data_IF_936015367386
#
_entry.id   IF_936015367386
#
_cell.length_a   1.000
_cell.length_b   1.000
_cell.length_c   1.000
_cell.angle_alpha   90.00
_cell.angle_beta   90.00
_cell.angle_gamma   90.00
#
_symmetry.space_group_name_H-M   'P 1'
#
loop_
_entity.id
_entity.type
_entity.pdbx_description
1 polymer ?
#
# COMPACT_ATOMS: atom_id res chain seq x y z
N UNK A 1 18.28 -3.10 8.88
CA UNK A 1 17.20 -2.79 7.43
C UNK A 1 15.95 -4.03 8.44
N UNK A 2 15.13 -3.49 8.62
CA UNK A 2 13.62 -4.04 9.33
C UNK A 2 13.13 -5.11 8.70
N UNK A 3 12.85 -6.39 9.01
CA UNK A 3 12.85 -7.69 8.38
C UNK A 3 10.98 -7.39 7.63
N UNK A 4 10.03 -6.38 8.27
CA UNK A 4 8.88 -6.10 7.52
C UNK A 4 9.38 -5.21 6.04
N UNK A 5 10.42 -4.52 6.36
CA UNK A 5 10.19 -3.77 4.84
C UNK A 5 10.30 -4.68 3.31
N UNK A 6 10.57 -6.05 3.37
CA UNK A 6 10.10 -6.63 1.92
C UNK A 6 8.60 -6.43 1.60
N UNK A 7 7.30 -6.65 2.43
CA UNK A 7 6.59 -6.42 2.55
C UNK A 7 5.75 -5.28 1.79
N UNK A 8 6.31 -4.41 2.20
CA UNK A 8 6.67 -2.93 1.36
C UNK A 8 6.75 -2.61 0.12
N UNK A 9 7.47 -3.50 -0.91
CA UNK A 9 7.55 -3.67 -1.98
C UNK A 9 6.43 -3.68 -2.63
N UNK A 10 6.31 -2.58 -3.69
CA UNK A 10 5.45 -1.82 -4.65
C UNK A 10 5.25 -2.82 -5.98
N UNK A 11 6.77 -2.96 -6.73
CA UNK A 11 7.07 -2.66 -7.74
C UNK A 11 6.24 -4.58 -8.50
N UNK A 12 5.90 -5.18 -7.96
CA UNK A 12 4.85 -6.40 -8.38
C UNK A 12 3.65 -6.32 -8.71
N UNK A 13 3.43 -5.05 -8.29
CA UNK A 13 1.42 -4.58 -8.22
C UNK A 13 1.58 -4.15 -9.23
N UNK A 14 0.25 -4.05 -10.29
CA UNK A 14 0.01 -3.12 -11.67
C UNK A 14 0.23 -2.10 -11.10
N UNK A 15 0.36 -0.88 -12.11
CA UNK A 15 0.34 0.44 -12.08
C UNK A 15 -0.43 1.07 -11.76
N UNK A 16 -2.19 1.13 -11.21
CA UNK A 16 -2.84 1.95 -10.61
C UNK A 16 -3.03 1.47 -8.98
N UNK A 17 -2.59 0.03 -8.78
CA UNK A 17 -2.40 -0.66 -7.21
C UNK A 17 -1.01 0.50 -6.53
N UNK A 18 -0.09 0.25 -7.53
CA UNK A 18 1.39 1.10 -6.96
C UNK A 18 1.53 2.58 -6.66
N UNK A 19 0.41 3.24 -7.41
CA UNK A 19 0.06 4.42 -6.98
C UNK A 19 -0.59 4.59 -5.47
N UNK A 20 -1.34 3.67 -5.03
CA UNK A 20 -1.83 3.95 -3.23
C UNK A 20 -1.13 3.42 -2.67
N UNK A 21 0.20 2.46 -3.47
CA UNK A 21 0.97 1.48 -1.94
C UNK A 21 2.30 2.27 -1.79
N UNK A 22 2.31 2.87 -3.12
CA UNK A 22 4.00 4.06 -2.93
C UNK A 22 3.96 4.59 -1.92
N UNK A 23 3.20 5.49 -0.89
CA UNK A 23 3.24 6.52 -0.08
C UNK A 23 3.33 5.56 0.97
N UNK A 24 3.11 4.40 1.16
CA UNK A 24 3.44 3.99 2.58
C UNK A 24 4.72 3.18 2.69
N UNK A 25 5.31 2.67 1.37
CA UNK A 25 6.06 2.53 1.18
C UNK A 25 7.48 3.56 1.73
N UNK A 26 6.95 4.81 1.02
CA UNK A 26 8.25 5.96 1.33
C UNK A 26 7.77 5.83 2.94
N UNK A 27 6.83 6.38 3.51
CA UNK A 27 6.80 6.37 5.23
C UNK A 27 7.54 5.31 5.64
N UNK A 28 7.12 3.93 5.51
CA UNK A 28 8.19 2.66 6.02
C UNK A 28 10.05 3.17 5.77
N UNK A 29 10.46 3.38 4.92
CA UNK A 29 11.84 3.32 4.81
C UNK A 29 12.12 5.12 5.15
N UNK A 30 11.57 5.69 5.11
CA UNK A 30 11.55 7.00 6.13
C UNK A 30 11.84 6.92 7.63
N UNK A 31 10.90 5.71 8.54
CA UNK A 31 11.04 5.07 9.41
C UNK A 31 11.94 4.41 9.98
N UNK A 32 12.09 3.68 8.84
CA UNK A 32 13.20 2.40 8.69
C UNK A 32 14.59 2.81 9.01
N UNK A 33 14.84 4.32 8.63
CA UNK A 33 16.17 4.68 8.55
C UNK A 33 16.28 6.11 9.78
N UNK A 34 14.77 6.24 10.24
CA UNK A 34 15.33 7.45 10.94
C UNK A 34 15.63 7.26 12.35
N UNK A 35 14.65 5.69 13.13
CA UNK A 35 14.79 5.51 14.28
C UNK A 35 15.32 4.27 14.36
N UNK A 36 15.85 3.68 16.13
CA UNK A 36 16.71 2.76 16.34
C UNK A 36 15.08 1.76 16.26
N UNK A 37 16.20 0.30 16.59
CA UNK A 37 14.82 -0.63 16.53
C UNK A 37 14.16 -0.30 18.25
N UNK A 38 12.77 -0.59 17.97
CA UNK A 38 11.84 -0.60 19.51
C UNK A 38 10.37 -1.34 18.97
N UNK A 39 10.17 -2.08 19.76
CA UNK A 39 8.67 -2.35 20.24
C UNK A 39 8.02 -1.50 19.19
N UNK A 40 7.64 0.03 19.44
CA UNK A 40 6.90 0.86 18.79
C UNK A 40 7.64 1.12 17.26
N UNK A 41 8.55 0.83 17.34
CA UNK A 41 9.19 1.22 15.26
C UNK A 41 8.49 -0.09 14.87
N UNK A 42 8.42 -1.20 15.54
CA UNK A 42 8.15 -2.75 14.47
C UNK A 42 6.53 -2.21 14.69
N UNK A 43 5.71 -1.82 16.19
CA UNK A 43 4.42 -2.07 15.84
C UNK A 43 3.60 -0.57 14.88
N UNK A 44 4.39 0.47 14.78
CA UNK A 44 3.90 0.89 13.72
C UNK A 44 4.06 0.85 12.50
N UNK A 45 5.33 0.14 11.86
CA UNK A 45 5.38 -0.16 10.77
C UNK A 45 4.57 -1.59 10.48
N UNK A 46 3.76 -2.67 11.33
CA UNK A 46 3.03 -3.43 10.89
C UNK A 46 1.90 -2.80 10.60
N UNK A 47 1.17 -1.33 11.74
CA UNK A 47 0.23 -1.00 11.14
C UNK A 47 -0.31 -0.12 10.08
N UNK A 48 1.18 0.40 9.45
CA UNK A 48 1.62 0.90 8.29
C UNK A 48 1.15 0.07 7.33
N UNK A 49 1.68 -1.17 7.32
CA UNK A 49 1.66 -2.11 6.05
C UNK A 49 -0.25 -2.70 6.06
N UNK A 50 -1.03 -2.75 7.06
CA UNK A 50 -2.06 -2.64 7.16
C UNK A 50 -2.83 -1.65 6.37
N UNK A 51 -2.27 -0.52 7.20
CA UNK A 51 -3.32 0.62 6.19
C UNK A 51 -2.93 0.64 4.69
N UNK A 52 -1.45 0.11 4.19
CA UNK A 52 -1.37 -0.41 2.66
C UNK A 52 -2.32 -1.25 2.21
N UNK A 53 -2.24 -2.42 2.53
CA UNK A 53 -3.38 -3.28 2.13
C UNK A 53 -4.58 -3.02 1.99
N UNK A 54 -4.72 -2.14 3.07
CA UNK A 54 -6.52 -1.53 3.03
C UNK A 54 -6.63 -0.59 2.25
N UNK A 55 -5.65 0.13 1.43
CA UNK A 55 -5.82 1.10 0.59
C UNK A 55 -5.37 0.50 -0.77
N UNK A 56 -5.18 -0.80 -1.37
CA UNK A 56 -4.81 -1.48 -2.76
C UNK A 56 -5.99 -2.66 -2.50
N UNK A 57 -6.54 -2.76 -1.67
CA UNK A 57 -8.44 -3.41 -2.14
C UNK A 57 -9.31 -2.18 -2.36
N UNK A 58 -9.12 -0.92 -1.67
CA UNK A 58 -9.92 0.06 -1.62
C UNK A 58 -9.99 0.21 -3.67
N UNK A 59 -8.45 0.41 -3.89
CA UNK A 59 -8.25 1.01 -5.40
C UNK A 59 -9.21 -0.40 -6.26
N UNK A 60 -8.62 -1.34 -5.64
CA UNK A 60 -9.30 -2.51 -6.38
C UNK A 60 -11.26 -1.93 -6.71
N UNK A 61 -11.96 -2.41 -5.79
CA UNK A 61 -12.91 -2.10 -5.75
C UNK A 61 -13.04 -0.83 -6.60
N UNK A 62 -12.70 0.37 -6.44
CA UNK A 62 -12.74 1.55 -7.41
C UNK A 62 -12.46 1.07 -8.69
N UNK A 63 -11.77 0.15 -9.54
CA UNK A 63 -11.52 0.24 -10.38
C UNK A 63 -12.40 -1.25 -11.19
N UNK A 64 -13.13 -2.24 -10.24
CA UNK A 64 -13.86 -2.84 -10.73
C UNK A 64 -15.45 -2.23 -10.82
N UNK A 65 -15.53 -1.13 -9.75
CA UNK A 65 -16.57 -0.33 -10.34
C UNK A 65 -16.93 0.07 -11.19
N UNK A 66 -15.86 0.80 -11.90
CA UNK A 66 -15.68 1.75 -13.02
C UNK A 66 -15.48 0.70 -14.35
N UNK A 67 -15.14 -0.47 -13.82
CA UNK A 67 -15.21 -1.27 -15.17
C UNK A 67 -16.99 -1.93 -15.73
N UNK A 68 -18.03 -1.63 -14.85
CA UNK A 68 -19.63 -2.07 -14.23
C UNK A 68 -19.56 -0.55 -15.31
N UNK A 69 -19.53 0.50 -14.57
CA UNK A 69 -20.27 1.29 -14.88
C UNK A 69 -20.02 2.04 -16.59
N UNK A 70 -18.76 1.80 -17.39
CA UNK A 70 -18.71 1.54 -18.83
C UNK A 70 -18.90 0.59 -19.34
N UNK A 71 -19.40 -0.48 -18.98
CA UNK A 71 -20.19 -1.79 -19.28
C UNK A 71 -22.12 -1.46 -19.61
N UNK A 72 -22.36 -0.32 -18.86
CA UNK A 72 -24.07 0.17 -18.59
C UNK A 72 -24.01 1.31 -19.40
N UNK A 73 -22.94 1.95 -20.07
CA UNK A 73 -23.09 3.17 -20.64
C UNK A 73 -23.61 3.56 -22.14
N UNK A 74 -23.40 2.16 -22.62
CA UNK A 74 -23.53 1.51 -24.64
C UNK A 74 -25.50 1.50 -24.49
N UNK A 75 -26.27 2.46 -24.37
CA UNK A 75 -27.16 2.42 -25.01
C UNK A 75 -27.29 3.97 -26.21
#
# INVERSE_FOLDING_TARGET
MNRLMKFFKYSHLPKPLMEVSIPCCDVAVKMDMALSESAEKTAGLRKLLEAKDCFVRARLEELENKELEDQDGSA
#
